data_IF_459713782293
#
_entry.id   IF_459713782293
#
_cell.length_a   1.000
_cell.length_b   1.000
_cell.length_c   1.000
_cell.angle_alpha   90.00
_cell.angle_beta   90.00
_cell.angle_gamma   90.00
#
_symmetry.space_group_name_H-M   'P 1'
#
loop_
_entity.id
_entity.type
_entity.pdbx_description
1 polymer ?
#
# COMPACT_ATOMS: atom_id res chain seq x y z
N UNK A 1 -25.42 28.90 -2.77
CA UNK A 1 -24.93 28.37 -2.76
C UNK A 1 -24.76 26.90 -3.29
N UNK A 2 -25.05 26.42 -4.09
CA UNK A 2 -25.01 25.41 -4.61
C UNK A 2 -24.18 24.26 -5.25
N UNK A 3 -24.35 23.36 -4.39
CA UNK A 3 -23.60 22.34 -4.89
C UNK A 3 -23.97 21.79 -5.42
N UNK A 4 -22.82 21.56 -6.95
CA UNK A 4 -23.92 20.86 -8.37
C UNK A 4 -23.19 19.26 -8.26
N UNK A 5 -24.74 18.65 -8.16
CA UNK A 5 -24.80 16.98 -8.83
C UNK A 5 -23.04 16.33 -8.95
N UNK A 6 -22.62 16.92 -9.44
CA UNK A 6 -21.35 16.96 -10.10
C UNK A 6 -19.83 16.81 -9.69
N UNK A 7 -20.11 17.68 -8.10
CA UNK A 7 -18.92 17.92 -7.12
C UNK A 7 -19.01 16.73 -5.82
N UNK A 8 -20.47 16.13 -5.82
CA UNK A 8 -20.92 15.61 -4.34
C UNK A 8 -20.00 14.10 -4.19
N UNK A 9 -19.72 13.45 -5.65
CA UNK A 9 -18.92 12.30 -5.38
C UNK A 9 -17.61 12.15 -5.26
N UNK A 10 -16.73 13.25 -5.30
CA UNK A 10 -15.32 14.04 -5.02
C UNK A 10 -15.19 14.33 -3.92
N UNK A 11 -16.67 15.62 -3.10
CA UNK A 11 -16.90 15.37 -1.99
C UNK A 11 -16.90 14.15 -0.86
N UNK A 12 -17.49 13.47 -1.63
CA UNK A 12 -17.95 12.39 -0.06
C UNK A 12 -16.19 11.37 -0.16
N UNK A 13 -15.67 11.59 -1.47
CA UNK A 13 -14.59 10.20 -1.34
C UNK A 13 -13.74 11.16 -0.57
N UNK A 14 -13.53 12.61 -0.90
CA UNK A 14 -12.67 13.26 -0.17
C UNK A 14 -13.03 12.93 1.17
N UNK A 15 -14.44 13.22 2.18
CA UNK A 15 -14.62 13.26 2.99
C UNK A 15 -14.20 11.67 3.76
N UNK A 16 -14.43 10.39 3.48
CA UNK A 16 -14.19 9.68 3.46
C UNK A 16 -12.90 8.66 3.88
N UNK A 17 -11.83 10.02 2.41
CA UNK A 17 -10.54 9.24 2.85
C UNK A 17 -9.92 9.92 4.13
N UNK A 18 -10.44 10.98 4.52
CA UNK A 18 -10.08 11.86 5.34
C UNK A 18 -10.30 11.35 7.00
N UNK A 19 -11.64 10.60 6.80
CA UNK A 19 -11.93 9.95 8.12
C UNK A 19 -10.70 8.82 8.34
N UNK A 20 -10.32 7.91 7.65
CA UNK A 20 -9.19 6.76 7.92
C UNK A 20 -7.81 7.29 8.06
N UNK A 21 -7.69 8.30 7.13
CA UNK A 21 -6.60 8.77 6.96
C UNK A 21 -5.86 9.13 8.49
N UNK A 22 -6.75 10.52 8.90
CA UNK A 22 -6.36 10.93 10.60
C UNK A 22 -6.48 10.05 11.92
N UNK A 23 -7.03 8.88 11.77
CA UNK A 23 -6.59 8.00 12.85
C UNK A 23 -5.39 6.92 12.46
N UNK A 24 -5.36 6.96 11.22
CA UNK A 24 -3.95 6.25 10.70
C UNK A 24 -2.82 6.93 11.05
N UNK A 25 -2.45 8.35 10.66
CA UNK A 25 -1.72 9.05 11.30
C UNK A 25 -1.33 9.23 12.73
N UNK A 26 -2.75 8.85 13.79
CA UNK A 26 -2.79 8.82 14.77
C UNK A 26 -1.72 7.51 15.41
N UNK A 27 -2.46 6.27 14.68
CA UNK A 27 -1.65 5.17 14.92
C UNK A 27 -0.46 5.02 14.45
N UNK A 28 0.11 5.59 13.27
CA UNK A 28 1.29 5.48 13.22
C UNK A 28 2.26 6.44 13.84
N UNK A 29 1.96 7.05 14.18
CA UNK A 29 3.16 8.00 15.31
C UNK A 29 2.50 7.08 16.57
N UNK A 30 1.94 5.85 17.05
CA UNK A 30 1.76 4.67 18.05
C UNK A 30 3.20 3.88 17.78
N UNK A 31 2.85 3.44 16.24
CA UNK A 31 3.49 2.05 15.89
C UNK A 31 5.33 2.85 15.73
N UNK A 32 5.72 3.98 15.58
CA UNK A 32 7.12 4.05 15.74
C UNK A 32 7.49 4.14 17.06
N UNK A 33 6.59 4.47 18.29
CA UNK A 33 7.00 3.71 19.64
C UNK A 33 7.07 2.33 19.71
N UNK A 34 7.15 1.19 18.72
CA UNK A 34 7.16 -0.08 19.23
C UNK A 34 8.28 -0.45 18.58
N UNK A 35 8.95 -1.25 19.85
CA UNK A 35 10.58 -1.95 19.50
C UNK A 35 10.56 -2.51 18.01
N UNK A 36 11.95 -1.60 17.29
CA UNK A 36 11.90 -2.90 16.13
C UNK A 36 13.40 -3.97 16.43
N UNK A 37 13.65 -4.43 15.15
CA UNK A 37 14.49 -5.35 14.78
C UNK A 37 16.21 -4.86 15.15
N UNK A 38 16.18 -4.56 16.54
CA UNK A 38 17.32 -4.59 16.81
C UNK A 38 18.74 -5.39 17.01
N UNK A 39 18.02 -6.64 18.05
CA UNK A 39 18.78 -7.59 17.68
C UNK A 39 18.29 -9.06 17.36
N UNK A 40 16.84 -9.04 17.38
CA UNK A 40 16.00 -10.00 17.02
C UNK A 40 15.56 -10.24 15.41
N UNK A 41 15.97 -11.12 14.57
CA UNK A 41 15.67 -10.74 13.27
C UNK A 41 14.31 -11.14 13.33
N UNK A 42 13.53 -11.95 13.92
CA UNK A 42 11.83 -12.35 14.03
C UNK A 42 11.13 -10.99 13.94
N UNK A 43 11.93 -9.90 14.33
CA UNK A 43 11.19 -8.70 14.41
C UNK A 43 10.70 -7.64 13.27
N UNK A 44 11.72 -7.86 12.15
CA UNK A 44 11.84 -7.50 10.97
C UNK A 44 10.59 -7.11 10.55
N UNK A 45 9.87 -7.78 10.76
CA UNK A 45 8.42 -7.69 10.03
C UNK A 45 7.76 -6.34 10.23
N UNK A 46 8.27 -5.82 11.73
CA UNK A 46 7.41 -4.99 12.86
C UNK A 46 8.02 -3.28 11.96
N UNK A 47 9.65 -3.51 11.65
CA UNK A 47 10.28 -2.19 11.31
C UNK A 47 9.34 -2.17 9.34
N UNK A 48 9.51 -3.28 8.45
CA UNK A 48 8.51 -3.16 7.80
C UNK A 48 6.45 -2.56 7.41
N UNK A 49 6.69 -2.85 8.37
CA UNK A 49 4.83 -2.77 8.97
C UNK A 49 5.16 -0.85 9.23
N UNK A 50 6.12 -0.21 10.04
CA UNK A 50 6.34 0.98 10.52
C UNK A 50 6.53 2.00 8.84
N UNK A 51 7.69 1.21 7.72
CA UNK A 51 7.69 1.78 7.24
C UNK A 51 6.11 1.98 6.12
N UNK A 52 5.81 0.74 5.86
CA UNK A 52 4.70 1.26 5.52
C UNK A 52 3.20 1.54 5.40
N UNK A 53 2.94 1.76 6.80
CA UNK A 53 2.26 3.03 7.61
C UNK A 53 2.72 4.56 7.03
N UNK A 54 3.94 4.64 7.33
CA UNK A 54 4.43 5.66 6.62
C UNK A 54 4.08 6.46 5.52
N UNK A 55 4.83 5.25 4.53
CA UNK A 55 4.71 5.45 3.25
C UNK A 55 2.58 5.09 2.68
N UNK A 56 2.06 4.61 3.28
CA UNK A 56 0.82 4.76 2.92
C UNK A 56 -0.23 6.11 3.37
N UNK A 57 -0.07 6.51 4.79
CA UNK A 57 -0.25 7.81 5.22
C UNK A 57 -0.36 9.02 4.11
N UNK A 58 1.34 8.76 4.13
CA UNK A 58 2.33 10.32 3.01
C UNK A 58 1.66 10.34 2.01
N UNK A 59 1.54 9.36 1.35
CA UNK A 59 0.93 8.78 0.28
C UNK A 59 -0.55 9.41 -0.13
N UNK A 60 -1.26 8.74 0.79
CA UNK A 60 -3.01 9.54 1.00
C UNK A 60 -2.59 10.66 1.80
N UNK A 61 -2.03 11.40 2.03
CA UNK A 61 -2.16 12.79 3.01
C UNK A 61 -2.23 13.10 1.55
N UNK A 62 -0.82 13.37 0.58
CA UNK A 62 -0.97 14.10 -0.57
C UNK A 62 -1.62 13.97 -1.98
N UNK A 63 -2.58 12.93 -1.62
CA UNK A 63 -3.74 12.42 -2.53
C UNK A 63 -4.54 13.13 -1.91
N UNK A 64 -5.10 13.61 -0.75
CA UNK A 64 -6.35 14.23 -0.16
C UNK A 64 -5.92 15.55 0.04
N UNK A 65 -4.38 16.26 0.02
CA UNK A 65 -4.33 17.35 -0.13
C UNK A 65 -4.44 17.62 -1.95
N UNK A 66 -4.37 17.16 -2.66
CA UNK A 66 -4.73 17.09 -3.99
C UNK A 66 -6.30 17.36 -4.33
N UNK A 67 -6.94 16.71 -3.49
CA UNK A 67 -8.07 16.16 -3.59
C UNK A 67 -8.99 17.44 -3.09
N UNK A 68 -8.77 17.98 -1.92
CA UNK A 68 -8.98 19.19 -1.75
C UNK A 68 -8.94 20.15 -2.55
N UNK A 69 -7.64 20.08 -3.67
CA UNK A 69 -7.37 21.88 -3.91
C UNK A 69 -8.11 21.55 -5.46
N UNK A 70 -8.38 20.17 -6.03
CA UNK A 70 -9.10 20.23 -7.12
C UNK A 70 -10.74 20.53 -7.13
N UNK A 71 -11.08 20.42 -5.87
CA UNK A 71 -12.34 20.48 -5.26
C UNK A 71 -12.51 22.42 -5.56
N UNK A 72 -11.75 22.45 -4.55
CA UNK A 72 -11.27 24.38 -4.44
C UNK A 72 -11.24 24.84 -5.88
N UNK A 73 -10.66 24.30 -6.37
CA UNK A 73 -10.57 24.73 -8.10
C UNK A 73 -11.64 24.56 -9.25
N UNK A 74 -12.40 23.85 -9.33
CA UNK A 74 -14.11 23.31 -9.59
C UNK A 74 -14.92 24.18 -8.90
N UNK A 75 -14.77 24.67 -7.40
CA UNK A 75 -15.61 25.88 -6.95
C UNK A 75 -15.11 27.38 -7.69
N UNK A 76 -13.88 27.46 -7.74
CA UNK A 76 -13.59 28.69 -8.62
C UNK A 76 -13.71 29.02 -9.80
N UNK A 77 -13.38 28.07 -10.34
CA UNK A 77 -13.46 27.56 -11.83
C UNK A 77 -15.21 28.62 -12.74
N UNK A 78 -15.18 27.86 -11.73
CA UNK A 78 -17.24 28.09 -11.82
C UNK A 78 -17.50 30.05 -11.47
N UNK A 79 -16.40 30.84 -10.89
CA UNK A 79 -16.55 32.54 -10.74
C UNK A 79 -14.90 32.93 -11.93
N UNK A 80 -14.64 32.10 -12.82
CA UNK A 80 -14.32 32.83 -14.04
C UNK A 80 -12.73 32.58 -13.44
N UNK A 81 -12.13 32.47 -12.73
CA UNK A 81 -11.04 32.10 -12.33
C UNK A 81 -10.02 30.66 -12.89
N UNK A 82 -8.85 30.81 -13.40
CA UNK A 82 -8.74 29.97 -13.74
C UNK A 82 -7.00 29.59 -12.64
N UNK A 83 -7.21 28.78 -12.04
CA UNK A 83 -5.77 28.18 -11.04
C UNK A 83 -4.80 26.96 -11.84
N UNK A 84 -3.65 27.01 -11.76
CA UNK A 84 -2.37 26.36 -12.03
C UNK A 84 -2.76 24.78 -11.37
N UNK A 85 -3.00 23.66 -12.76
CA UNK A 85 -2.82 22.54 -12.45
C UNK A 85 -2.12 21.49 -12.36
N UNK A 86 -0.62 22.23 -12.48
CA UNK A 86 0.37 21.37 -12.66
C UNK A 86 0.45 21.21 -11.11
N UNK A 87 0.51 22.27 -10.29
CA UNK A 87 0.96 21.47 -8.39
C UNK A 87 0.26 20.52 -8.62
N UNK A 88 -1.22 20.22 -8.30
CA UNK A 88 -1.98 19.56 -8.14
C UNK A 88 -1.56 18.10 -8.64
N UNK A 89 -0.96 17.83 -10.19
CA UNK A 89 -0.37 16.72 -10.48
C UNK A 89 0.85 16.04 -9.93
N UNK A 90 1.75 17.74 -9.32
CA UNK A 90 3.12 17.26 -8.95
C UNK A 90 2.15 15.89 -7.59
N UNK A 91 1.32 16.48 -6.88
CA UNK A 91 0.97 16.10 -5.84
C UNK A 91 0.36 14.74 -5.87
N UNK A 92 -0.16 14.56 -7.03
CA UNK A 92 -0.68 13.27 -7.76
C UNK A 92 0.87 11.97 -7.71
N UNK A 93 1.73 12.98 -8.59
CA UNK A 93 3.06 12.00 -8.88
C UNK A 93 3.76 11.21 -7.75
N UNK A 94 3.60 12.43 -6.70
CA UNK A 94 4.73 12.26 -5.33
C UNK A 94 3.56 11.27 -4.18
N UNK A 95 2.31 11.26 -4.81
CA UNK A 95 1.28 10.06 -3.53
C UNK A 95 1.45 9.32 -4.17
N UNK A 96 1.43 8.55 -5.95
CA UNK A 96 1.41 7.59 -6.60
C UNK A 96 2.83 6.66 -5.88
N UNK A 97 4.07 7.57 -6.09
CA UNK A 97 5.39 7.06 -5.75
C UNK A 97 5.76 6.48 -4.46
N UNK A 98 5.03 6.78 -3.40
CA UNK A 98 4.65 7.06 -1.99
C UNK A 98 3.63 5.52 -1.74
N UNK A 99 2.71 5.11 -2.63
CA UNK A 99 1.69 4.12 -2.77
C UNK A 99 2.60 2.93 -3.14
N UNK A 100 3.13 3.13 -4.60
CA UNK A 100 3.21 1.75 -4.58
C UNK A 100 4.80 1.25 -3.71
N UNK A 101 5.70 2.66 -3.09
CA UNK A 101 6.44 1.77 -2.20
C UNK A 101 5.90 1.57 -0.60
N UNK A 102 4.55 1.22 -0.75
CA UNK A 102 3.83 1.27 0.64
C UNK A 102 3.51 -0.18 0.20
N UNK A 103 2.92 -0.72 -1.24
CA UNK A 103 2.97 -1.69 -1.67
C UNK A 103 3.79 -2.96 -1.07
N UNK A 104 5.14 -2.49 -1.79
CA UNK A 104 6.76 -3.13 -1.88
C UNK A 104 6.66 -3.08 -0.14
N UNK A 105 6.63 -2.16 0.92
CA UNK A 105 6.87 -2.80 2.11
C UNK A 105 5.74 -3.67 2.71
N UNK A 106 4.64 -3.41 2.70
CA UNK A 106 3.23 -4.49 2.61
C UNK A 106 3.61 -5.81 2.22
N UNK A 107 4.44 -6.25 1.00
CA UNK A 107 5.01 -7.06 0.75
C UNK A 107 5.83 -7.74 1.82
N UNK A 108 6.94 -6.95 1.87
CA UNK A 108 7.99 -7.41 3.10
C UNK A 108 7.68 -7.20 4.34
N UNK A 109 6.52 -6.51 4.49
CA UNK A 109 6.13 -7.41 6.41
C UNK A 109 5.63 -8.27 6.32
N UNK A 110 4.54 -8.71 5.40
CA UNK A 110 4.10 -9.82 5.29
C UNK A 110 4.65 -11.04 5.14
N UNK A 111 5.47 -11.05 4.23
CA UNK A 111 6.69 -12.04 3.63
C UNK A 111 7.95 -12.45 5.55
N UNK A 112 8.13 -11.45 5.51
CA UNK A 112 8.93 -11.91 6.94
C UNK A 112 8.35 -11.90 8.37
N UNK A 113 6.91 -11.44 8.12
CA UNK A 113 5.86 -11.80 9.53
C UNK A 113 5.68 -13.69 9.16
N UNK A 114 5.05 -13.89 8.04
CA UNK A 114 5.23 -15.46 7.59
C UNK A 114 6.05 -16.34 7.70
N UNK A 115 7.57 -15.51 7.81
CA UNK A 115 8.69 -16.91 8.09
C UNK A 115 8.78 -16.09 9.72
N UNK A 116 8.73 -15.07 10.69
CA UNK A 116 8.57 -15.48 11.88
C UNK A 116 7.53 -16.83 12.50
N UNK A 117 6.50 -16.53 11.81
CA UNK A 117 5.46 -18.11 12.03
C UNK A 117 6.35 -19.39 11.89
N UNK A 118 7.06 -19.11 10.77
CA UNK A 118 7.93 -20.60 11.06
C UNK A 118 8.99 -21.05 11.67
N UNK A 119 9.51 -19.99 11.90
CA UNK A 119 10.73 -20.35 13.04
C UNK A 119 9.95 -20.47 14.54
N UNK A 120 8.81 -19.68 14.89
CA UNK A 120 8.49 -20.07 15.81
C UNK A 120 8.19 -21.43 15.78
N UNK A 121 7.88 -22.46 14.73
CA UNK A 121 6.75 -23.76 15.01
C UNK A 121 7.80 -24.56 14.51
N UNK A 122 9.30 -24.50 14.39
CA UNK A 122 10.09 -25.44 13.72
C UNK A 122 11.19 -25.51 15.24
N UNK A 123 11.03 -24.75 15.84
CA UNK A 123 12.20 -24.53 16.95
C UNK A 123 13.17 -24.21 16.15
N UNK A 124 14.18 -23.41 16.71
CA UNK A 124 15.50 -22.95 15.81
C UNK A 124 16.75 -23.76 15.12
N UNK A 125 16.36 -25.45 15.64
CA UNK A 125 17.75 -25.92 15.59
C UNK A 125 18.30 -26.82 14.29
N UNK A 126 17.17 -27.10 13.36
CA UNK A 126 17.83 -28.34 12.24
C UNK A 126 17.72 -27.91 10.90
N UNK A 127 17.08 -27.16 10.66
CA UNK A 127 16.42 -27.38 8.72
C UNK A 127 16.63 -26.23 8.11
N UNK A 128 16.86 -24.88 8.91
CA UNK A 128 16.12 -23.63 8.81
C UNK A 128 17.19 -22.62 7.32
N UNK A 129 18.31 -23.24 6.86
CA UNK A 129 19.63 -21.82 6.53
C UNK A 129 19.19 -22.33 4.99
N UNK A 130 18.49 -22.99 4.13
CA UNK A 130 18.75 -22.28 2.72
C UNK A 130 17.61 -22.29 1.95
N UNK A 131 16.07 -22.82 1.97
CA UNK A 131 15.07 -22.37 1.32
C UNK A 131 14.50 -20.69 2.06
N UNK A 132 14.71 -20.53 3.15
CA UNK A 132 14.66 -19.34 3.48
C UNK A 132 15.56 -18.35 2.77
N UNK A 133 16.88 -18.55 2.98
CA UNK A 133 17.75 -17.52 2.66
C UNK A 133 17.49 -17.64 0.94
N UNK A 134 16.90 -18.46 0.14
CA UNK A 134 16.28 -18.36 -1.51
C UNK A 134 15.06 -17.44 -1.42
N UNK A 135 14.18 -17.56 -0.57
CA UNK A 135 13.18 -17.06 -0.74
C UNK A 135 13.33 -15.73 -0.45
N UNK A 136 13.87 -15.06 1.14
CA UNK A 136 14.59 -13.79 1.28
C UNK A 136 15.34 -13.05 0.10
N UNK A 137 16.25 -13.72 -0.75
CA UNK A 137 17.05 -13.42 -2.09
C UNK A 137 15.77 -13.12 -2.83
N UNK A 138 14.56 -13.84 -3.21
CA UNK A 138 13.88 -13.53 -4.43
C UNK A 138 12.88 -12.81 -3.90
N UNK A 139 12.77 -12.64 -2.26
CA UNK A 139 11.88 -11.39 -1.94
C UNK A 139 12.22 -9.98 -2.14
N UNK A 140 13.48 -10.00 -1.67
CA UNK A 140 14.47 -8.55 -1.35
C UNK A 140 14.62 -8.34 -3.34
N UNK A 141 14.80 -9.49 -4.25
CA UNK A 141 15.09 -9.18 -5.55
C UNK A 141 13.90 -8.24 -6.17
N UNK A 142 12.67 -9.03 -6.05
CA UNK A 142 11.47 -8.38 -6.56
C UNK A 142 11.05 -7.47 -6.27
N UNK A 143 11.63 -6.88 -4.66
CA UNK A 143 11.15 -5.49 -4.02
C UNK A 143 11.76 -5.03 -4.53
N UNK A 144 13.28 -4.85 -5.09
CA UNK A 144 14.39 -4.13 -5.62
C UNK A 144 13.34 -3.43 -7.45
N UNK A 145 13.24 -4.56 -7.59
CA UNK A 145 12.59 -4.88 -8.80
C UNK A 145 11.70 -3.56 -9.16
N UNK A 146 10.70 -4.23 -8.23
CA UNK A 146 9.15 -2.69 -8.25
C UNK A 146 9.75 -1.41 -7.82
N UNK A 147 10.70 -1.48 -6.94
CA UNK A 147 11.50 -0.08 -6.09
C UNK A 147 11.75 0.69 -7.65
N UNK A 148 13.11 0.08 -8.31
CA UNK A 148 13.13 0.56 -9.70
C UNK A 148 12.20 0.91 -10.61
N UNK A 149 11.35 0.00 -10.65
CA UNK A 149 9.90 0.53 -11.97
C UNK A 149 9.02 1.71 -11.52
N UNK A 150 9.37 1.34 -9.91
CA UNK A 150 8.39 3.06 -9.46
C UNK A 150 9.05 4.21 -9.32
N UNK A 151 10.60 4.06 -9.28
CA UNK A 151 11.15 5.05 -9.39
C UNK A 151 11.15 5.83 -10.82
N UNK A 152 11.36 4.92 -12.08
CA UNK A 152 10.77 4.83 -13.26
C UNK A 152 9.30 5.57 -13.50
N UNK A 153 8.72 5.14 -13.16
CA UNK A 153 7.13 5.79 -13.19
C UNK A 153 7.03 7.62 -12.11
N UNK A 154 7.57 7.16 -11.49
CA UNK A 154 7.54 8.85 -10.64
C UNK A 154 8.00 9.24 -11.98
N UNK A 155 9.59 9.42 -12.28
CA UNK A 155 10.57 10.31 -12.75
C UNK A 155 9.60 10.33 -14.12
N UNK A 156 9.49 9.36 -15.05
CA UNK A 156 8.02 9.63 -16.23
C UNK A 156 7.22 10.80 -15.66
N UNK A 157 6.90 10.70 -14.39
CA UNK A 157 5.18 11.55 -13.94
C UNK A 157 6.37 12.83 -13.61
N UNK A 158 7.36 12.61 -13.24
CA UNK A 158 7.57 14.41 -13.05
C UNK A 158 8.14 15.01 -14.71
N UNK A 159 8.49 14.27 -15.35
CA UNK A 159 9.05 14.78 -16.59
C UNK A 159 8.06 15.48 -17.18
N UNK A 160 6.16 14.54 -17.30
CA UNK A 160 5.42 14.79 -17.78
C UNK A 160 4.77 15.65 -17.46
N UNK A 161 4.80 16.13 -16.11
CA UNK A 161 4.55 17.21 -15.49
C UNK A 161 4.95 18.63 -16.00
N UNK A 162 6.73 18.79 -16.05
CA UNK A 162 7.53 20.09 -15.79
C UNK A 162 6.91 20.16 -17.71
N UNK A 163 6.78 18.81 -18.68
CA UNK A 163 6.84 19.05 -20.19
C UNK A 163 5.38 20.02 -20.10
N UNK A 164 4.58 19.41 -19.91
CA UNK A 164 3.35 20.23 -19.93
C UNK A 164 3.05 21.46 -19.17
N UNK A 165 3.92 22.11 -18.53
CA UNK A 165 4.08 23.28 -17.70
C UNK A 165 4.84 24.77 -18.41
N UNK A 166 6.02 23.22 -19.27
CA UNK A 166 6.40 24.29 -20.64
C UNK A 166 6.05 24.53 -21.98
N UNK A 167 5.18 23.90 -22.06
CA UNK A 167 4.18 23.55 -23.44
C UNK A 167 2.98 24.49 -23.38
N UNK A 168 2.40 24.78 -22.15
CA UNK A 168 1.42 25.72 -22.04
C UNK A 168 1.73 27.24 -22.69
N UNK A 169 1.22 27.60 -24.08
CA UNK A 169 1.70 28.43 -24.78
C UNK A 169 2.39 28.47 -25.83
N UNK A 170 3.22 27.41 -26.16
CA UNK A 170 4.14 26.97 -27.17
C UNK A 170 3.26 26.56 -28.62
N UNK A 171 2.56 25.97 -28.38
CA UNK A 171 1.41 25.88 -30.17
C UNK A 171 2.04 24.60 -30.37
N UNK A 172 2.91 23.73 -29.77
CA UNK A 172 3.75 23.18 -30.86
C UNK A 172 3.68 21.63 -30.62
N UNK A 173 2.96 21.26 -31.22
CA UNK A 173 2.23 19.39 -32.06
C UNK A 173 3.40 18.88 -31.33
N UNK A 174 4.59 18.98 -31.98
CA UNK A 174 5.64 18.15 -31.94
C UNK A 174 5.90 17.72 -29.61
N UNK A 175 5.62 18.68 -28.84
CA UNK A 175 6.07 18.36 -27.89
C UNK A 175 5.17 17.92 -27.37
N UNK A 176 3.66 17.69 -27.88
CA UNK A 176 1.97 17.25 -27.43
C UNK A 176 2.51 15.56 -27.12
N UNK A 177 2.94 15.23 -28.66
CA UNK A 177 3.41 14.18 -28.87
C UNK A 177 4.16 13.23 -28.13
N UNK A 178 5.30 13.74 -27.59
CA UNK A 178 6.62 13.32 -26.87
C UNK A 178 5.37 13.16 -25.11
N UNK A 179 4.85 14.41 -24.77
CA UNK A 179 4.17 14.50 -23.65
C UNK A 179 3.02 12.86 -24.05
N UNK A 180 2.17 12.58 -25.02
CA UNK A 180 1.73 11.63 -24.85
C UNK A 180 1.90 10.25 -24.92
N UNK A 181 3.82 9.80 -25.32
CA UNK A 181 4.34 8.81 -25.32
C UNK A 181 4.98 8.72 -24.08
N UNK A 182 5.37 9.55 -23.41
CA UNK A 182 5.83 9.90 -21.94
C UNK A 182 4.74 9.19 -20.79
N UNK A 183 3.16 9.34 -20.93
CA UNK A 183 2.30 9.32 -19.90
C UNK A 183 1.99 7.43 -20.30
N UNK A 184 1.88 6.96 -22.09
CA UNK A 184 1.63 5.60 -22.21
C UNK A 184 2.75 4.83 -22.05
N UNK A 185 4.46 5.46 -21.73
CA UNK A 185 5.20 4.44 -21.16
C UNK A 185 5.28 4.43 -19.47
N UNK A 186 4.95 5.68 -18.79
CA UNK A 186 4.55 5.20 -17.38
C UNK A 186 3.06 4.49 -17.34
N UNK A 187 2.48 4.40 -18.00
CA UNK A 187 0.89 4.25 -17.27
C UNK A 187 1.29 1.96 -17.94
N UNK A 188 2.04 2.17 -18.54
CA UNK A 188 2.78 0.30 -18.69
C UNK A 188 3.32 -0.15 -17.73
N UNK A 189 4.98 0.44 -17.04
CA UNK A 189 5.23 0.53 -16.02
C UNK A 189 4.24 0.42 -15.05
N UNK A 190 3.83 1.38 -14.50
CA UNK A 190 2.75 0.88 -13.42
C UNK A 190 1.61 0.08 -13.73
N UNK A 191 1.19 -0.47 -14.78
CA UNK A 191 0.75 -1.58 -14.98
C UNK A 191 1.64 -2.90 -14.89
N UNK A 192 2.63 -2.58 -14.98
CA UNK A 192 3.95 -4.11 -14.97
C UNK A 192 3.68 -4.35 -13.69
N UNK A 193 4.06 -2.68 -12.60
CA UNK A 193 4.39 -3.18 -11.15
C UNK A 193 3.19 -3.22 -10.51
N UNK A 194 1.79 -3.18 -10.48
CA UNK A 194 0.94 -3.84 -10.19
C UNK A 194 0.38 -5.01 -10.70
N UNK A 195 0.71 -5.44 -11.74
CA UNK A 195 0.71 -6.74 -12.07
C UNK A 195 1.94 -7.76 -10.80
N UNK A 196 3.10 -7.51 -10.85
CA UNK A 196 4.00 -8.29 -9.94
C UNK A 196 3.22 -8.19 -8.98
N UNK A 197 2.71 -6.95 -8.35
CA UNK A 197 2.69 -7.21 -6.75
C UNK A 197 1.14 -7.79 -6.50
N UNK A 198 0.18 -7.93 -7.70
CA UNK A 198 -1.15 -8.56 -7.48
C UNK A 198 -0.48 -10.40 -7.74
N UNK A 199 0.45 -10.65 -8.65
CA UNK A 199 1.07 -12.06 -8.31
C UNK A 199 1.75 -12.23 -6.94
N UNK A 200 2.10 -11.42 -6.26
CA UNK A 200 3.24 -11.63 -5.56
C UNK A 200 2.27 -11.57 -4.23
N UNK A 201 0.81 -10.92 -3.96
CA UNK A 201 0.22 -11.05 -3.28
C UNK A 201 -0.71 -12.40 -3.28
N UNK A 202 -1.02 -13.20 -3.75
CA UNK A 202 -1.52 -14.09 -4.05
C UNK A 202 -0.70 -14.88 -4.18
N UNK A 203 0.69 -15.09 -4.09
CA UNK A 203 1.60 -16.47 -3.73
C UNK A 203 1.52 -15.85 -2.24
N UNK A 204 1.57 -15.04 -1.72
CA UNK A 204 1.22 -14.23 -0.05
C UNK A 204 0.03 -15.36 0.98
N UNK A 205 -0.74 -14.66 0.15
CA UNK A 205 -2.00 -15.35 0.57
C UNK A 205 -2.49 -17.19 0.14
N UNK A 206 -2.41 -17.85 -0.51
CA UNK A 206 -1.79 -18.82 -0.81
C UNK A 206 -0.45 -19.62 0.43
N UNK A 207 0.39 -19.40 0.32
CA UNK A 207 0.91 -19.61 1.53
C UNK A 207 0.40 -18.89 3.01
N UNK A 208 -0.05 -18.39 3.20
CA UNK A 208 -0.75 -17.76 4.59
C UNK A 208 -1.99 -18.55 4.45
N UNK A 209 -2.71 -19.06 3.87
CA UNK A 209 -3.49 -20.06 3.84
C UNK A 209 -3.25 -21.50 4.18
N UNK A 210 -2.16 -21.96 3.54
CA UNK A 210 -1.68 -22.95 3.98
C UNK A 210 -0.86 -22.79 5.09
N UNK A 211 -0.59 -22.11 5.82
CA UNK A 211 -0.32 -21.99 7.31
C UNK A 211 -1.03 -21.70 7.81
N UNK A 212 -2.18 -21.44 7.64
CA UNK A 212 -3.24 -21.30 9.05
C UNK A 212 -3.97 -23.12 8.98
N UNK A 213 -3.70 -23.69 7.96
CA UNK A 213 -4.07 -24.59 8.17
C UNK A 213 -3.48 -25.83 8.64
N UNK A 214 -2.25 -25.51 8.91
CA UNK A 214 -1.03 -26.40 9.81
C UNK A 214 -1.13 -25.90 11.42
N UNK A 215 -1.20 -24.52 11.78
CA UNK A 215 -1.77 -23.83 12.88
C UNK A 215 -2.61 -24.16 13.49
N UNK A 216 -3.97 -25.08 13.06
CA UNK A 216 -5.37 -24.80 13.39
C UNK A 216 -5.57 -24.92 15.00
N UNK A 217 -4.57 -25.84 15.68
CA UNK A 217 -4.52 -26.45 16.73
C UNK A 217 -3.54 -26.26 17.96
N UNK A 218 -2.59 -24.72 17.16
CA UNK A 218 -1.36 -23.95 18.17
C UNK A 218 -2.02 -22.74 18.55
N UNK A 219 -1.02 -22.28 19.97
CA UNK A 219 -1.89 -21.01 20.56
C UNK A 219 -1.37 -19.65 19.43
N UNK A 220 -0.51 -20.33 18.14
CA UNK A 220 -0.87 -19.24 16.95
C UNK A 220 -1.85 -19.37 15.94
N UNK A 221 -2.80 -20.31 16.20
CA UNK A 221 -4.02 -19.97 15.06
C UNK A 221 -4.18 -19.20 15.22
N UNK A 222 -4.27 -17.91 15.74
CA UNK A 222 -5.01 -16.73 16.01
C UNK A 222 -4.06 -15.43 15.24
N UNK A 223 -2.67 -15.42 15.08
CA UNK A 223 -1.86 -14.36 15.51
C UNK A 223 -2.01 -15.71 13.53
N UNK A 224 -1.75 -16.71 12.98
CA UNK A 224 -1.91 -17.11 11.49
C UNK A 224 -3.44 -16.64 11.09
N UNK A 225 -4.25 -16.81 11.84
CA UNK A 225 -5.68 -16.35 11.20
C UNK A 225 -5.36 -14.42 11.17
N UNK A 226 -5.06 -13.69 11.74
CA UNK A 226 -4.40 -12.66 11.63
C UNK A 226 -3.82 -12.16 10.45
N UNK A 227 -2.50 -12.96 9.95
CA UNK A 227 -1.73 -13.41 9.26
C UNK A 227 -2.80 -13.25 7.48
N UNK A 228 -3.65 -14.50 7.55
CA UNK A 228 -4.32 -14.84 6.38
C UNK A 228 -5.21 -12.91 6.00
N UNK A 229 -6.02 -12.79 7.13
CA UNK A 229 -7.54 -11.94 6.87
C UNK A 229 -6.17 -10.44 6.26
N UNK A 230 -5.05 -10.25 6.55
CA UNK A 230 -4.26 -9.09 6.26
C UNK A 230 -3.63 -9.13 4.99
N UNK A 231 -3.18 -10.52 4.43
CA UNK A 231 -2.89 -11.43 3.54
C UNK A 231 -3.70 -10.85 1.83
N UNK A 232 -5.46 -11.19 2.40
CA UNK A 232 -6.70 -11.58 1.81
C UNK A 232 -7.05 -9.81 1.39
N UNK A 233 -7.23 -8.78 2.40
CA UNK A 233 -7.10 -7.81 2.42
C UNK A 233 -6.59 -6.86 1.58
N UNK A 234 -5.11 -7.28 1.54
CA UNK A 234 -4.27 -6.68 0.45
C UNK A 234 -4.48 -7.13 -0.85
N UNK A 235 -4.61 -8.32 -0.87
CA UNK A 235 -4.80 -9.23 -1.85
C UNK A 235 -6.62 -8.58 -2.89
N UNK A 236 -7.17 -8.50 -2.19
CA UNK A 236 -8.42 -7.75 -2.63
C UNK A 236 -8.57 -6.00 -3.09
N UNK A 237 -7.26 -5.72 -2.50
CA UNK A 237 -7.08 -3.80 -2.53
C UNK A 237 -6.22 -4.05 -4.20
N UNK A 238 -5.39 -5.19 -4.22
CA UNK A 238 -5.00 -4.82 -5.78
C UNK A 238 -5.99 -5.65 -6.66
N UNK A 239 -6.68 -6.28 -6.53
CA UNK A 239 -7.67 -6.80 -7.09
C UNK A 239 -8.58 -5.40 -7.71
N UNK A 240 -8.89 -4.89 -6.78
CA UNK A 240 -9.79 -3.96 -6.91
C UNK A 240 -9.14 -3.08 -7.68
N UNK A 241 -8.14 -2.71 -7.55
CA UNK A 241 -7.26 -1.73 -8.50
C UNK A 241 -7.21 -2.06 -9.99
N UNK A 242 -6.52 -3.18 -10.01
CA UNK A 242 -7.02 -4.12 -11.92
C UNK A 242 -7.99 -3.43 -11.99
N UNK A 243 -9.23 -3.60 -11.04
CA UNK A 243 -10.59 -3.58 -11.68
C UNK A 243 -10.97 -2.39 -12.32
N UNK A 244 -10.58 -1.25 -10.92
CA UNK A 244 -11.08 0.02 -11.50
C UNK A 244 -10.30 0.45 -12.26
N UNK A 245 -9.20 0.07 -12.85
CA UNK A 245 -7.80 0.80 -14.14
C UNK A 245 -8.98 0.01 -15.42
N UNK A 246 -9.62 -1.42 -15.25
CA UNK A 246 -9.91 -1.69 -17.20
C UNK A 246 -11.54 -0.76 -16.74
N UNK A 247 -11.98 -0.49 -15.78
CA UNK A 247 -13.46 -0.18 -15.68
C UNK A 247 -12.83 1.17 -16.25
N UNK A 248 -12.26 1.93 -15.77
CA UNK A 248 -12.23 3.38 -16.12
C UNK A 248 -11.41 3.98 -17.54
N UNK A 249 -10.54 2.59 -18.06
CA UNK A 249 -10.60 2.79 -19.72
C UNK A 249 -11.28 2.22 -20.30
N UNK A 250 -12.60 1.40 -20.01
CA UNK A 250 -13.21 0.40 -20.66
C UNK A 250 -14.44 1.31 -20.69
N UNK A 251 -15.18 1.92 -19.88
CA UNK A 251 -16.61 2.24 -19.42
C UNK A 251 -16.94 3.19 -20.51
N UNK A 252 -18.04 3.22 -21.19
CA UNK A 252 -18.51 4.28 -22.01
C UNK A 252 -19.21 5.21 -21.59
N UNK A 253 -19.08 5.31 -20.20
CA UNK A 253 -20.03 7.06 -19.63
C UNK A 253 -19.00 7.54 -18.50
N UNK A 254 -18.76 8.37 -18.75
CA UNK A 254 -17.78 9.36 -17.65
C UNK A 254 -18.63 9.54 -16.23
N UNK A 255 -19.71 9.46 -16.28
CA UNK A 255 -20.59 9.25 -15.22
C UNK A 255 -20.20 7.97 -14.03
N UNK A 256 -20.01 6.86 -14.32
CA UNK A 256 -20.23 6.04 -13.64
C UNK A 256 -18.33 5.95 -12.99
N UNK A 257 -17.04 6.73 -13.85
CA UNK A 257 -16.12 6.76 -13.21
C UNK A 257 -16.26 7.52 -11.58
N UNK A 258 -16.78 8.58 -11.98
CA UNK A 258 -17.41 9.18 -10.29
C UNK A 258 -17.61 8.72 -9.10
N UNK A 259 -18.68 7.58 -9.42
CA UNK A 259 -19.45 6.79 -8.43
C UNK A 259 -18.40 5.87 -7.90
N UNK A 260 -17.55 5.14 -8.91
CA UNK A 260 -16.28 4.45 -8.78
C UNK A 260 -15.82 4.66 -8.01
N UNK A 261 -15.09 6.17 -7.64
CA UNK A 261 -14.39 7.16 -7.04
C UNK A 261 -14.50 6.87 -5.75
N UNK A 262 -16.34 6.80 -5.65
CA UNK A 262 -16.41 6.34 -3.88
C UNK A 262 -16.62 5.32 -3.35
N UNK A 263 -16.90 4.30 -4.50
CA UNK A 263 -16.27 2.90 -4.46
C UNK A 263 -14.80 2.13 -3.88
N UNK A 264 -13.69 3.26 -4.60
CA UNK A 264 -12.46 2.67 -4.46
C UNK A 264 -12.37 3.16 -3.34
N UNK A 265 -12.82 3.91 -2.80
CA UNK A 265 -12.27 4.09 -1.01
C UNK A 265 -12.29 3.12 -0.09
N UNK A 266 -13.61 2.71 -0.19
CA UNK A 266 -14.53 1.13 0.38
C UNK A 266 -13.73 0.41 -0.16
N UNK A 267 -12.91 0.24 -1.24
CA UNK A 267 -12.67 -1.02 -2.31
C UNK A 267 -11.20 -1.66 -1.88
N UNK A 268 -10.74 -0.26 -1.75
CA UNK A 268 -9.11 -0.20 -1.56
C UNK A 268 -8.12 0.92 0.10
N UNK A 269 -8.65 1.82 -0.32
CA UNK A 269 -8.38 2.55 0.97
C UNK A 269 -8.53 1.81 2.51
N UNK A 270 -9.80 1.64 2.43
CA UNK A 270 -10.53 1.09 3.72
C UNK A 270 -9.83 -0.43 4.20
N UNK A 271 -9.70 -1.44 2.92
CA UNK A 271 -9.38 -2.87 3.16
C UNK A 271 -7.56 -1.73 3.21
N UNK A 272 -6.98 -1.35 2.45
CA UNK A 272 -5.19 -0.89 3.06
C UNK A 272 -4.97 -0.43 4.81
N UNK A 273 -5.83 0.43 4.89
CA UNK A 273 -6.21 0.72 6.94
C UNK A 273 -6.26 -0.45 7.60
N UNK A 274 -7.38 -1.43 7.14
CA UNK A 274 -7.64 -2.39 8.49
C UNK A 274 -6.62 -3.18 8.07
N UNK A 275 -5.55 -3.29 7.08
CA UNK A 275 -4.42 -4.60 6.82
C UNK A 275 -3.56 -3.52 7.69
N UNK A 276 -3.32 -2.34 7.54
CA UNK A 276 -2.21 -1.76 8.82
C UNK A 276 -2.76 -1.89 9.91
N UNK A 277 -3.93 -1.63 10.65
CA UNK A 277 -4.50 -1.75 11.43
C UNK A 277 -4.23 -3.60 12.13
N UNK A 278 -4.53 -4.55 11.65
CA UNK A 278 -3.94 -5.51 11.97
C UNK A 278 -2.35 -6.34 12.07
N UNK A 279 -1.78 -5.68 10.99
CA UNK A 279 -0.42 -5.57 11.20
C UNK A 279 0.43 -5.17 13.03
N UNK A 280 -0.36 -3.92 12.75
CA UNK A 280 -0.26 -3.02 14.32
C UNK A 280 -0.75 -3.58 15.32
N UNK A 281 -1.68 -4.16 15.46
CA UNK A 281 -2.49 -5.36 16.50
C UNK A 281 -1.59 -6.37 16.51
N UNK A 282 -1.33 -7.37 16.06
CA UNK A 282 -0.03 -7.84 15.93
C UNK A 282 1.19 -7.42 16.33
N UNK A 283 1.71 -6.46 16.21
CA UNK A 283 2.65 -5.77 16.58
C UNK A 283 2.55 -5.61 18.52
N UNK A 284 1.85 -4.92 18.49
CA UNK A 284 1.46 -4.75 19.51
C UNK A 284 1.23 -5.46 21.23
N UNK A 285 0.41 -6.44 20.80
CA UNK A 285 0.08 -8.22 21.61
C UNK A 285 0.91 -8.67 21.97
N UNK A 286 1.46 -8.77 23.01
CA UNK A 286 2.41 -9.67 23.67
C UNK A 286 2.11 -11.29 23.71
N UNK A 287 0.77 -10.97 24.11
CA UNK A 287 0.35 -12.74 23.86
C UNK A 287 0.25 -13.47 22.76
N UNK A 288 0.90 -13.10 21.50
CA UNK A 288 1.03 -13.57 20.31
C UNK A 288 2.70 -13.97 20.48
N UNK A 289 3.32 -13.86 21.42
CA UNK A 289 4.28 -14.61 21.50
C UNK A 289 6.02 -14.58 20.16
N UNK A 290 5.69 -13.32 19.30
CA UNK A 290 6.94 -13.79 18.31
C UNK A 290 7.76 -13.33 18.30
N UNK A 291 8.40 -12.90 19.68
CA UNK A 291 9.60 -12.56 20.24
C UNK A 291 10.11 -14.15 20.35
N UNK A 292 11.76 -14.30 19.77
CA UNK A 292 11.86 -15.57 20.60
C UNK A 292 12.58 -15.64 22.13
N UNK A 293 12.67 -14.90 22.80
CA UNK A 293 12.85 -14.50 23.99
C UNK A 293 11.67 -15.11 24.96
N UNK A 294 10.10 -14.56 24.60
CA UNK A 294 8.99 -14.81 25.10
C UNK A 294 8.68 -16.48 25.14
N UNK A 295 9.11 -16.79 23.53
CA UNK A 295 8.87 -18.46 23.77
C UNK A 295 10.10 -19.47 25.12
N UNK A 296 10.96 -19.03 24.83
CA UNK A 296 11.98 -19.55 25.70
C UNK A 296 11.75 -19.39 27.36
N UNK A 297 11.23 -18.27 27.18
CA UNK A 297 10.46 -18.14 29.30
C UNK A 297 9.41 -19.12 29.07
N UNK A 298 8.64 -19.15 28.51
CA UNK A 298 7.28 -20.37 28.53
C UNK A 298 7.69 -21.10 28.92
N UNK A 299 8.69 -22.02 27.48
CA UNK A 299 9.23 -23.40 27.43
C UNK A 299 9.73 -24.01 28.92
N UNK A 300 11.04 -22.77 29.90
CA UNK A 300 11.67 -23.25 31.02
C UNK A 300 10.62 -23.25 32.39
N UNK A 301 9.61 -22.07 32.06
CA UNK A 301 8.87 -22.20 33.33
C UNK A 301 7.48 -23.53 33.21
N UNK A 302 7.55 -23.71 31.96
CA UNK A 302 6.48 -25.46 32.13
C UNK A 302 7.81 -26.42 32.50
N UNK A 303 8.87 -26.45 32.31
CA UNK A 303 10.19 -27.27 32.41
C UNK A 303 10.64 -27.90 33.80
N UNK A 304 10.05 -26.28 34.83
CA UNK A 304 10.26 -26.38 36.26
C UNK A 304 8.94 -26.59 37.40
N UNK A 305 7.92 -26.71 36.53
CA UNK A 305 6.54 -26.85 37.19
C UNK A 305 6.01 -28.78 37.29
#
# INVERSE_FOLDING_TARGET
>A
MGLHTWDIPQLVQTILTGLVLFPAMAIFALVLSKPGAKHDYTLKWVDFTKVAFGLWSASHLFSFIASIMLLVIFSRQYWGHSLEIDIISYFYVVSLFLDIGAQVTFFLAIFYLAHAFTQLRIGAGANETQQFRIGQKGALGVSALLALIALAVFSLGVAMVAMLSSTRGSGNFNDYDTIVRINIAREYLYYINLGILTVTALAVTVYAIAARRKERDSPVAKAATLLLVSASLWLSTLLWTVISILVARFAPFPSAYRYMMVIDVFLRVWPSFATLLVLYLLASSDSYGLSRIHYRVNDDEEQDA
#
